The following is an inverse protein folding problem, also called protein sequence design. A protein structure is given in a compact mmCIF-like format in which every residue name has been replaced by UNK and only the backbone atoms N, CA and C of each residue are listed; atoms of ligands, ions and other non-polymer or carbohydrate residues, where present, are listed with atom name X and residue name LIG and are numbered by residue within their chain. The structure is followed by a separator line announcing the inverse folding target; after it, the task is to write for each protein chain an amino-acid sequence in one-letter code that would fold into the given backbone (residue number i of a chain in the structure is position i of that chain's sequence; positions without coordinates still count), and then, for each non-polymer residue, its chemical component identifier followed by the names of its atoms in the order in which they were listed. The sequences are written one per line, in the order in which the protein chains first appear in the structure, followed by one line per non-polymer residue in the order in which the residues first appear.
data_IF_600312468937
#
_entry.id   IF_600312468937
#
_cell.length_a   1.000
_cell.length_b   1.000
_cell.length_c   1.000
_cell.angle_alpha   90.00
_cell.angle_beta   90.00
_cell.angle_gamma   90.00
#
_symmetry.space_group_name_H-M   'P 1'
#
loop_
_entity.id
_entity.type
_entity.pdbx_description
1 polymer ?
#
# COMPACT_ATOMS: atom_id res chain seq x y z
N UNK A 1 5.21 2.36 -17.60
CA UNK A 1 5.54 2.35 -16.21
C UNK A 1 4.50 2.96 -15.90
N UNK A 2 2.71 2.15 -16.15
CA UNK A 2 1.97 2.97 -15.37
C UNK A 2 0.85 1.86 -14.70
N UNK A 3 1.70 0.76 -15.04
CA UNK A 3 0.52 -0.54 -13.95
C UNK A 3 1.06 -0.56 -12.41
N UNK A 4 1.78 0.38 -11.86
CA UNK A 4 2.07 0.10 -10.38
C UNK A 4 1.45 1.57 -9.74
N UNK A 5 0.32 1.92 -10.29
CA UNK A 5 -0.89 2.95 -9.71
C UNK A 5 -1.57 1.69 -8.89
N UNK A 6 -2.21 0.79 -9.58
CA UNK A 6 -3.23 0.20 -8.86
C UNK A 6 -3.32 -0.58 -7.46
N UNK A 7 -1.67 -1.13 -7.80
CA UNK A 7 -1.18 -1.81 -6.15
C UNK A 7 -0.81 -0.90 -5.28
N UNK A 8 -0.42 0.12 -5.93
CA UNK A 8 -0.19 1.05 -4.99
C UNK A 8 -0.46 1.73 -3.89
N UNK A 9 -1.72 2.20 -3.89
CA UNK A 9 -2.23 2.26 -2.26
C UNK A 9 -1.54 2.21 -1.33
N UNK A 10 -1.95 0.60 -1.05
CA UNK A 10 -1.91 -0.33 -0.05
C UNK A 10 -0.47 -0.47 0.20
N UNK A 11 0.65 -0.60 -0.63
CA UNK A 11 2.24 -0.95 -0.70
C UNK A 11 2.74 0.21 -0.47
N UNK A 12 2.51 1.94 -0.93
CA UNK A 12 2.62 3.30 -0.32
C UNK A 12 2.19 3.26 1.31
N UNK A 13 1.40 3.38 1.48
CA UNK A 13 1.08 2.81 2.82
C UNK A 13 1.50 2.21 3.97
N UNK A 14 2.16 1.37 3.45
CA UNK A 14 3.35 0.61 4.49
C UNK A 14 4.60 1.05 4.17
N UNK A 15 4.78 2.28 3.18
CA UNK A 15 5.99 2.74 2.48
C UNK A 15 6.96 1.94 2.39
N UNK A 16 6.81 0.70 1.91
CA UNK A 16 7.78 0.25 1.15
C UNK A 16 7.58 0.60 -0.75
N UNK A 17 9.20 0.63 -1.19
CA UNK A 17 9.32 0.54 -2.71
C UNK A 17 8.52 -0.42 -3.25
N UNK A 18 7.65 -0.58 -3.75
CA UNK A 18 7.09 -2.22 -4.46
C UNK A 18 7.37 -1.54 -6.05
N UNK A 19 7.89 -2.70 -6.59
CA UNK A 19 8.26 -3.46 -7.94
C UNK A 19 7.76 -4.55 -8.47
N UNK A 20 6.79 -4.55 -9.52
CA UNK A 20 5.90 -5.78 -10.09
C UNK A 20 6.73 -6.23 -11.17
N UNK A 21 7.18 -7.21 -11.69
CA UNK A 21 7.61 -7.65 -12.68
C UNK A 21 6.87 -8.51 -13.48
N UNK A 22 6.29 -8.23 -14.58
CA UNK A 22 4.90 -9.05 -15.03
C UNK A 22 5.44 -8.62 -16.39
N UNK A 23 5.98 -10.28 -16.70
CA UNK A 23 6.29 -11.37 -17.88
C UNK A 23 5.22 -11.90 -18.99
N UNK A 24 4.99 -11.67 -20.04
CA UNK A 24 3.67 -12.84 -20.85
C UNK A 24 4.07 -14.04 -20.59
N UNK A 25 3.49 -14.94 -19.75
CA UNK A 25 3.27 -15.97 -19.60
C UNK A 25 3.81 -16.83 -20.49
N UNK A 26 5.13 -18.20 -20.28
CA UNK A 26 5.52 -19.29 -20.85
C UNK A 26 5.31 -20.53 -20.21
N UNK A 27 4.05 -20.76 -20.84
CA UNK A 27 3.20 -21.96 -20.15
C UNK A 27 3.92 -23.26 -21.34
N UNK A 28 4.18 -23.71 -20.25
CA UNK A 28 4.95 -25.37 -21.27
C UNK A 28 6.92 -24.84 -21.29
N UNK A 29 7.27 -25.93 -22.19
CA UNK A 29 8.56 -25.46 -22.13
C UNK A 29 9.05 -24.59 -23.35
N UNK A 30 8.04 -24.41 -24.48
CA UNK A 30 8.44 -23.69 -25.72
C UNK A 30 7.26 -23.13 -26.09
N UNK A 31 7.59 -21.43 -26.22
CA UNK A 31 5.89 -21.16 -26.27
C UNK A 31 6.05 -19.94 -27.39
N UNK A 32 5.64 -20.43 -28.90
CA UNK A 32 5.42 -19.25 -30.08
C UNK A 32 4.71 -17.79 -29.92
N UNK A 33 5.50 -17.16 -29.96
CA UNK A 33 5.04 -15.76 -30.10
C UNK A 33 4.83 -14.52 -31.36
N UNK A 34 4.43 -13.99 -31.28
CA UNK A 34 4.61 -12.83 -32.86
C UNK A 34 5.43 -12.37 -33.19
N UNK A 35 7.05 -12.56 -31.56
CA UNK A 35 8.17 -12.10 -31.91
C UNK A 35 9.23 -13.50 -31.92
N UNK A 36 8.77 -14.53 -32.52
CA UNK A 36 9.40 -16.08 -32.18
C UNK A 36 9.07 -16.97 -31.00
N UNK A 37 10.14 -18.11 -30.67
CA UNK A 37 10.12 -19.01 -29.54
C UNK A 37 10.25 -18.08 -28.42
N UNK A 38 9.51 -18.56 -27.46
CA UNK A 38 10.04 -17.97 -26.29
C UNK A 38 10.26 -19.34 -25.59
N UNK A 39 10.94 -19.22 -24.80
CA UNK A 39 11.43 -20.85 -24.18
C UNK A 39 11.39 -20.43 -22.19
N UNK A 40 10.52 -21.56 -21.74
CA UNK A 40 10.55 -21.57 -20.38
C UNK A 40 12.10 -21.14 -19.59
N UNK A 41 13.30 -21.80 -19.73
CA UNK A 41 14.44 -20.82 -19.17
C UNK A 41 14.88 -19.50 -19.58
N UNK A 42 14.18 -18.97 -20.89
CA UNK A 42 14.31 -17.23 -21.19
C UNK A 42 13.20 -16.97 -19.97
N UNK A 43 12.38 -17.48 -19.31
CA UNK A 43 11.49 -16.34 -18.62
C UNK A 43 11.94 -16.64 -17.21
N UNK A 44 12.38 -17.93 -16.72
CA UNK A 44 13.21 -18.20 -15.42
C UNK A 44 14.57 -17.30 -15.42
N UNK A 45 15.22 -16.87 -16.43
CA UNK A 45 16.49 -16.53 -16.45
C UNK A 45 16.01 -14.82 -16.37
N UNK A 46 15.16 -14.23 -16.67
CA UNK A 46 14.64 -12.81 -16.61
C UNK A 46 14.24 -12.68 -15.37
N UNK A 47 13.04 -13.21 -14.93
CA UNK A 47 13.30 -13.32 -13.47
C UNK A 47 14.14 -13.46 -12.44
N UNK A 48 14.87 -14.23 -12.30
CA UNK A 48 16.05 -14.15 -11.29
C UNK A 48 17.01 -13.01 -11.97
N UNK A 49 16.98 -12.12 -13.05
CA UNK A 49 18.42 -11.45 -13.03
C UNK A 49 17.32 -10.08 -12.92
N UNK A 50 15.75 -9.86 -12.36
CA UNK A 50 16.00 -8.69 -12.49
C UNK A 50 15.37 -8.93 -10.57
N UNK A 51 15.21 -10.07 -10.66
CA UNK A 51 15.04 -10.34 -8.30
C UNK A 51 16.92 -10.08 -8.30
N UNK A 52 17.81 -10.21 -8.74
CA UNK A 52 19.08 -9.86 -8.64
C UNK A 52 19.43 -8.14 -8.83
N UNK A 53 18.86 -7.74 -9.48
CA UNK A 53 18.75 -6.17 -9.81
C UNK A 53 18.53 -5.64 -8.66
N UNK A 54 17.06 -5.91 -8.63
CA UNK A 54 16.43 -5.28 -6.79
C UNK A 54 17.34 -5.30 -6.33
N UNK A 55 17.83 -6.38 -5.86
CA UNK A 55 18.67 -6.73 -4.61
C UNK A 55 19.19 -5.42 -4.79
N UNK A 56 20.35 -5.44 -5.62
CA UNK A 56 21.26 -4.55 -5.98
C UNK A 56 21.32 -2.87 -5.64
N UNK A 57 19.96 -2.64 -6.56
CA UNK A 57 19.49 -1.19 -6.21
C UNK A 57 19.12 -0.81 -5.03
N UNK A 58 18.80 -1.67 -4.52
CA UNK A 58 18.03 -1.38 -2.79
C UNK A 58 19.41 -1.04 -2.30
N UNK A 59 20.39 -2.21 -1.90
CA UNK A 59 21.41 -1.92 -1.53
C UNK A 59 22.38 -0.73 -2.08
N UNK A 60 22.32 -0.69 -3.00
CA UNK A 60 23.01 0.69 -3.20
C UNK A 60 22.04 2.03 -3.34
N UNK A 61 21.10 2.18 -3.11
CA UNK A 61 19.96 2.98 -2.90
C UNK A 61 19.41 3.44 -1.31
N UNK A 62 19.93 2.68 -0.31
CA UNK A 62 19.51 2.26 1.32
C UNK A 62 19.58 3.58 1.57
N UNK A 63 20.33 4.19 1.65
CA UNK A 63 20.12 5.92 2.45
C UNK A 63 19.07 6.86 1.84
N UNK A 64 18.97 6.72 0.54
CA UNK A 64 17.65 7.26 -0.42
C UNK A 64 16.22 6.25 0.02
N UNK A 65 16.58 5.11 0.03
CA UNK A 65 15.48 4.64 1.02
C UNK A 65 14.57 4.49 1.92
N UNK A 66 15.97 4.82 2.67
CA UNK A 66 15.76 5.44 4.34
C UNK A 66 14.99 6.81 4.62
N UNK A 67 15.46 7.45 3.61
CA UNK A 67 15.34 8.99 3.51
C UNK A 67 13.91 9.12 2.89
N UNK A 68 13.42 8.14 2.24
CA UNK A 68 12.39 8.77 1.59
C UNK A 68 11.14 8.46 2.77
N UNK A 69 11.07 6.94 3.44
CA UNK A 69 10.74 6.62 4.30
C UNK A 69 10.73 7.47 5.70
N UNK A 70 11.50 7.98 5.99
CA UNK A 70 11.56 8.68 7.00
C UNK A 70 10.84 10.14 6.77
N UNK A 71 11.06 10.78 5.73
CA UNK A 71 9.94 11.75 5.27
C UNK A 71 8.85 11.47 4.82
N UNK A 72 8.48 10.37 4.26
CA UNK A 72 7.05 9.88 4.17
C UNK A 72 5.84 10.63 5.79
N UNK A 73 6.93 9.76 6.65
CA UNK A 73 6.42 9.72 8.44
C UNK A 73 6.36 11.08 9.11
N UNK A 74 7.11 11.92 8.55
CA UNK A 74 7.43 13.12 8.90
C UNK A 74 6.25 13.67 8.80
N UNK A 75 6.02 13.87 7.49
CA UNK A 75 4.89 14.53 6.64
C UNK A 75 3.53 13.83 6.56
N UNK A 76 3.30 12.68 7.04
CA UNK A 76 2.05 12.55 7.52
C UNK A 76 1.59 13.21 9.00
N UNK A 77 2.65 13.27 9.38
CA UNK A 77 2.31 14.69 10.90
C UNK A 77 1.87 15.89 10.64
N UNK A 78 2.98 16.43 9.98
CA UNK A 78 2.90 17.92 9.70
C UNK A 78 1.77 18.14 8.55
N UNK A 79 1.53 17.22 7.53
CA UNK A 79 0.64 17.81 6.76
C UNK A 79 -0.94 17.44 6.98
N UNK A 80 -1.33 16.77 7.96
CA UNK A 80 -2.72 16.41 8.73
C UNK A 80 -2.73 17.32 10.04
N UNK A 81 -1.80 18.12 10.41
CA UNK A 81 -1.88 18.98 11.74
C UNK A 81 -3.11 19.73 11.19
N UNK A 82 -3.13 20.21 10.32
CA UNK A 82 -4.16 21.63 9.61
C UNK A 82 -5.60 21.03 9.52
N UNK A 83 -5.55 19.39 9.25
CA UNK A 83 -6.83 19.07 8.46
C UNK A 83 -8.14 19.57 9.61
N UNK A 84 -9.27 19.66 8.43
CA UNK A 84 -10.33 20.24 9.13
C UNK A 84 -10.95 18.88 9.53
N UNK A 85 -10.76 17.76 9.12
CA UNK A 85 -11.20 16.80 10.67
C UNK A 85 -10.35 16.27 11.66
N UNK A 86 -10.07 16.41 12.61
CA UNK A 86 -9.16 16.22 13.25
C UNK A 86 -9.49 14.74 14.17
N UNK A 87 -10.83 14.14 14.13
CA UNK A 87 -10.42 12.90 14.15
C UNK A 87 -11.69 11.88 13.75
N UNK A 88 -12.23 10.78 13.41
CA UNK A 88 -13.39 9.80 12.58
C UNK A 88 -13.58 8.95 14.56
N UNK A 89 -14.84 8.87 14.22
CA UNK A 89 -15.80 8.22 15.50
C UNK A 89 -16.48 7.08 15.03
N UNK A 90 -16.73 5.90 15.39
CA UNK A 90 -17.39 4.94 14.82
C UNK A 90 -17.82 4.04 16.26
N UNK A 91 -19.10 3.03 16.02
CA UNK A 91 -19.13 2.08 17.20
C UNK A 91 -20.52 1.71 16.64
N UNK A 92 -21.13 0.32 17.01
CA UNK A 92 -21.88 0.19 16.63
C UNK A 92 -22.56 -0.79 18.13
N UNK A 93 -23.62 0.22 18.79
CA UNK A 93 -23.95 -0.52 19.97
C UNK A 93 -24.34 -2.18 19.84
N UNK A 94 -25.36 -2.17 19.16
CA UNK A 94 -25.51 -3.67 18.49
C UNK A 94 -24.63 -4.50 18.01
N UNK A 95 -23.85 -4.51 17.48
CA UNK A 95 -23.23 -5.56 16.78
C UNK A 95 -21.60 -5.01 17.52
N UNK A 96 -20.81 -5.47 18.73
CA UNK A 96 -20.05 -5.20 19.35
C UNK A 96 -19.04 -6.35 18.25
N UNK A 97 -19.18 -7.44 17.69
CA UNK A 97 -18.49 -8.51 16.64
C UNK A 97 -17.84 -7.96 15.94
N UNK A 98 -18.66 -6.52 14.92
CA UNK A 98 -17.99 -5.87 13.86
C UNK A 98 -17.39 -4.86 14.12
N UNK A 99 -17.36 -4.33 15.65
CA UNK A 99 -16.70 -3.10 16.51
C UNK A 99 -15.29 -3.76 16.28
N UNK A 100 -15.07 -5.29 17.10
CA UNK A 100 -14.04 -5.72 17.41
C UNK A 100 -12.73 -5.63 15.78
N UNK A 101 -13.83 -6.21 15.15
CA UNK A 101 -13.56 -6.71 13.71
C UNK A 101 -12.80 -5.63 12.97
N UNK A 102 -12.98 -4.32 13.39
CA UNK A 102 -12.64 -3.21 12.54
C UNK A 102 -11.40 -2.18 13.54
N UNK A 103 -11.87 -2.82 14.47
CA UNK A 103 -10.62 -2.29 15.55
C UNK A 103 -9.09 -3.04 15.22
N UNK A 104 -9.31 -4.30 15.35
CA UNK A 104 -8.22 -5.50 15.27
C UNK A 104 -7.65 -5.35 13.58
N UNK A 105 -8.10 -5.07 12.59
CA UNK A 105 -8.04 -4.21 11.69
C UNK A 105 -7.06 -3.03 11.49
N UNK A 106 -7.46 -2.06 11.94
CA UNK A 106 -6.89 -0.60 12.11
C UNK A 106 -5.62 -0.88 13.31
N UNK A 107 -5.53 -1.84 14.35
CA UNK A 107 -4.54 -2.60 15.23
C UNK A 107 -2.98 -2.52 14.07
N UNK A 108 -3.76 -4.05 13.26
CA UNK A 108 -3.15 -4.65 12.51
C UNK A 108 -2.45 -3.27 11.69
N UNK A 109 -2.63 -2.23 10.92
CA UNK A 109 -1.96 -0.83 10.14
C UNK A 109 -1.73 -0.46 11.19
N UNK A 110 -1.07 -0.48 12.46
CA UNK A 110 -0.55 0.15 13.47
C UNK A 110 -1.47 1.88 13.54
N UNK A 111 -2.64 1.58 13.48
CA UNK A 111 -3.45 2.84 13.79
C UNK A 111 -4.42 3.04 15.36
N UNK A 112 -3.66 4.04 15.48
CA UNK A 112 -4.09 4.38 17.17
C UNK A 112 -5.69 4.20 17.39
N UNK A 113 -6.35 3.79 18.20
CA UNK A 113 -8.04 3.85 18.46
C UNK A 113 -8.29 4.16 19.63
N UNK A 114 -8.78 4.68 20.23
CA UNK A 114 -9.45 4.88 21.79
C UNK A 114 -10.60 4.74 21.89
N UNK A 115 -10.95 4.43 23.17
CA UNK A 115 -12.56 4.03 24.04
C UNK A 115 -13.14 5.78 24.41
N UNK A 116 -13.83 6.03 24.30
CA UNK A 116 -14.68 6.95 24.39
C UNK A 116 -15.92 7.09 24.83
N UNK A 117 -16.59 7.03 26.32
CA UNK A 117 -17.80 6.78 26.20
C UNK A 117 -18.90 5.71 25.54
N UNK A 118 -18.27 4.53 25.01
CA UNK A 118 -18.60 3.64 24.32
C UNK A 118 -18.35 3.37 22.96
N UNK A 119 -17.62 4.48 22.35
CA UNK A 119 -17.67 4.66 21.23
C UNK A 119 -16.13 4.57 20.38
N UNK A 120 -15.73 4.74 19.30
CA UNK A 120 -14.05 4.03 19.24
C UNK A 120 -13.51 5.41 18.63
N UNK A 121 -12.78 6.36 18.54
CA UNK A 121 -12.42 7.78 18.14
C UNK A 121 -10.64 6.85 18.04
N UNK A 122 -10.54 7.73 16.21
CA UNK A 122 -9.44 7.36 15.93
C UNK A 122 -8.86 9.15 15.33
N UNK A 123 -7.84 9.38 15.88
CA UNK A 123 -7.34 10.46 15.45
C UNK A 123 -6.55 10.83 14.07
N UNK A 124 -6.97 11.53 13.53
CA UNK A 124 -6.54 11.68 11.82
C UNK A 124 -4.59 12.45 12.13
N UNK A 125 -4.32 13.32 13.04
CA UNK A 125 -3.02 13.55 13.42
C UNK A 125 -2.40 12.17 14.23
N UNK A 126 -1.90 11.30 13.25
CA UNK A 126 -1.07 9.73 13.70
C UNK A 126 0.02 9.63 12.27
N UNK A 127 1.08 9.12 12.68
CA UNK A 127 1.76 8.46 11.98
C UNK A 127 0.99 7.54 10.60
N UNK A 128 -0.20 7.12 10.73
CA UNK A 128 -0.71 6.37 9.97
C UNK A 128 -2.39 7.43 9.27
N UNK A 129 -1.73 8.22 9.89
CA UNK A 129 -2.90 9.49 8.91
C UNK A 129 -3.47 9.34 8.07
N UNK A 130 -2.39 9.05 6.51
CA UNK A 130 -3.00 8.39 5.48
C UNK A 130 -3.78 7.89 5.11
N UNK A 131 -3.03 6.55 6.04
CA UNK A 131 -4.07 4.89 6.05
C UNK A 131 -5.70 5.22 6.99
N UNK A 132 -5.32 6.17 7.75
CA UNK A 132 -6.84 6.48 8.58
C UNK A 132 -8.01 7.31 7.75
N UNK A 133 -7.53 8.10 6.61
CA UNK A 133 -7.93 9.00 6.28
C UNK A 133 -8.95 7.77 4.96
N UNK A 134 -8.01 6.97 4.41
CA UNK A 134 -8.20 6.00 3.20
C UNK A 134 -9.19 4.84 3.79
N UNK A 135 -9.46 4.60 5.06
CA UNK A 135 -10.32 3.62 5.87
C UNK A 135 -11.75 4.62 6.33
N UNK A 136 -11.45 5.80 6.36
CA UNK A 136 -12.82 6.25 6.66
C UNK A 136 -13.39 7.33 5.85
N UNK A 137 -12.36 7.76 4.92
CA UNK A 137 -12.78 8.78 3.70
C UNK A 137 -13.68 8.03 2.22
N UNK A 138 -14.40 8.77 1.90
CA UNK A 138 -15.17 7.88 0.80
C UNK A 138 -14.81 8.57 -0.51
N UNK A 139 -14.13 7.64 -1.55
CA UNK A 139 -13.80 8.23 -2.97
C UNK A 139 -14.25 8.25 -3.71
N UNK A 140 -14.91 9.49 -3.98
CA UNK A 140 -16.30 9.65 -5.14
C UNK A 140 -15.98 9.66 -6.50
N UNK A 141 -14.80 10.17 -6.73
CA UNK A 141 -14.33 10.04 -8.12
C UNK A 141 -13.24 9.54 -8.50
N UNK A 142 -13.21 8.63 -9.13
CA UNK A 142 -12.17 8.21 -9.62
C UNK A 142 -11.17 8.59 -11.16
N UNK A 143 -10.00 8.47 -10.90
CA UNK A 143 -9.02 9.12 -12.01
C UNK A 143 -9.10 8.06 -13.54
N UNK A 144 -10.00 6.84 -13.25
CA UNK A 144 -9.73 5.75 -14.43
C UNK A 144 -11.30 5.39 -14.54
N UNK A 145 -11.35 5.88 -15.62
CA UNK A 145 -12.82 5.15 -16.27
C UNK A 145 -13.45 3.88 -16.36
N UNK A 146 -12.78 3.05 -15.66
CA UNK A 146 -13.21 1.88 -15.66
C UNK A 146 -13.54 1.11 -14.23
N UNK A 147 -13.71 2.05 -13.30
CA UNK A 147 -14.15 2.02 -12.12
C UNK A 147 -15.49 3.22 -11.90
#
# INVERSE_FOLDING_TARGET
MKLIQAMAPHILMFKAVAILFEQASSRGHLQETNYGTMSFGFTIRNQYLSSIATVEAAVDNKDLLRDYQMRFFNSSVTDFKNEKVKAYEFGDMYDQNRNKAFIDKLLLHKIKVYNSKGKFVVPVNQPQSRMVKNFFETHSKYVDSVF
#
